data_IF_414696861515
#
_entry.id   IF_414696861515
#
_cell.length_a   1.000
_cell.length_b   1.000
_cell.length_c   1.000
_cell.angle_alpha   90.00
_cell.angle_beta   90.00
_cell.angle_gamma   90.00
#
_symmetry.space_group_name_H-M   'P 1'
#
loop_
_entity.id
_entity.type
_entity.pdbx_description
1 polymer ?
#
# COMPACT_ATOMS: atom_id res chain seq x y z
N UNK A 1 69.27 -4.09 27.67
CA UNK A 1 68.48 -3.78 27.00
C UNK A 1 66.75 -3.50 27.35
N UNK A 2 66.30 -2.42 27.46
CA UNK A 2 64.93 -2.64 27.85
C UNK A 2 63.53 -2.56 26.63
N UNK A 3 63.20 -3.86 26.61
CA UNK A 3 61.82 -3.62 25.33
C UNK A 3 61.22 -3.10 25.45
N UNK A 4 60.26 -2.13 25.23
CA UNK A 4 58.72 -1.63 25.20
C UNK A 4 57.99 -2.42 24.23
N UNK A 5 57.05 -3.05 24.47
CA UNK A 5 55.89 -3.29 24.07
C UNK A 5 54.83 -2.54 23.51
N UNK A 6 54.79 -1.71 22.52
CA UNK A 6 53.36 -0.57 22.05
C UNK A 6 52.35 -1.65 21.36
N UNK A 7 51.30 -1.56 22.30
CA UNK A 7 49.91 -2.59 21.92
C UNK A 7 48.91 -1.49 21.22
N UNK A 8 49.12 -1.74 20.16
CA UNK A 8 47.94 -1.10 18.90
C UNK A 8 46.49 -1.26 19.42
N UNK A 9 45.90 -0.89 20.29
CA UNK A 9 44.62 -0.86 20.33
C UNK A 9 43.75 -0.44 18.80
N UNK A 10 43.14 -1.94 18.33
CA UNK A 10 42.23 -1.61 17.38
C UNK A 10 40.86 -1.20 17.90
N UNK A 11 40.32 0.23 17.66
CA UNK A 11 39.20 0.37 17.70
C UNK A 11 37.87 -0.27 16.79
N UNK A 12 37.79 -1.02 16.73
CA UNK A 12 36.22 -1.88 16.56
C UNK A 12 35.39 -1.19 16.63
N UNK A 13 34.98 0.29 15.56
CA UNK A 13 33.70 0.84 15.27
C UNK A 13 32.52 0.19 14.85
N UNK A 14 32.08 -0.23 16.06
CA UNK A 14 30.86 -0.93 15.32
C UNK A 14 29.85 -0.43 14.73
N UNK A 15 29.49 -0.24 13.23
CA UNK A 15 28.91 -0.14 12.73
C UNK A 15 27.60 -1.06 13.13
N UNK A 16 26.30 0.29 13.89
CA UNK A 16 25.08 0.01 14.03
C UNK A 16 24.58 0.23 12.19
N UNK A 17 23.99 -1.13 11.82
CA UNK A 17 23.46 -1.19 10.85
C UNK A 17 22.46 -0.64 11.49
N UNK A 18 21.39 0.08 11.37
CA UNK A 18 20.09 0.25 11.21
C UNK A 18 18.97 -0.23 10.43
N UNK A 19 18.49 -1.33 10.95
CA UNK A 19 17.30 -2.41 10.02
C UNK A 19 16.58 -0.74 10.26
N UNK A 20 16.31 -0.20 9.20
CA UNK A 20 14.70 0.49 8.96
C UNK A 20 14.14 -0.55 8.76
N UNK A 21 12.90 -0.50 9.84
CA UNK A 21 11.45 -1.08 9.76
C UNK A 21 11.22 -0.16 8.61
N UNK A 22 11.11 -1.31 7.16
CA UNK A 22 10.48 -0.55 6.00
C UNK A 22 8.95 -1.13 6.78
N UNK A 23 7.83 -0.28 6.60
CA UNK A 23 6.14 -0.44 7.00
C UNK A 23 6.06 -1.65 6.03
N UNK A 24 5.12 -2.72 6.75
CA UNK A 24 4.88 -3.80 5.62
C UNK A 24 3.97 -3.59 4.57
N UNK A 25 4.10 -3.19 4.10
CA UNK A 25 3.28 -3.14 2.65
C UNK A 25 2.21 -3.71 2.73
N UNK A 26 2.44 -5.39 3.16
CA UNK A 26 1.21 -6.02 3.41
C UNK A 26 0.02 -5.73 4.41
N UNK A 27 -1.54 -5.53 4.18
CA UNK A 27 -2.38 -5.75 5.26
C UNK A 27 -3.76 -4.96 4.24
N UNK A 28 -4.48 -5.52 5.16
CA UNK A 28 -6.11 -4.40 4.92
C UNK A 28 -5.64 -2.81 5.01
N UNK A 29 -6.43 -2.27 3.89
CA UNK A 29 -6.43 -0.64 3.75
C UNK A 29 -7.71 -0.11 3.62
N UNK A 30 -8.59 0.79 4.40
CA UNK A 30 -9.63 1.13 4.54
C UNK A 30 -9.62 3.03 3.98
N UNK A 31 -10.28 3.09 2.48
CA UNK A 31 -10.53 4.59 2.16
C UNK A 31 -10.80 5.48 3.20
N UNK A 32 -10.10 6.69 3.40
CA UNK A 32 -10.93 7.65 4.23
C UNK A 32 -11.08 8.96 3.50
N UNK A 33 -12.49 9.78 3.71
CA UNK A 33 -12.90 10.89 3.18
C UNK A 33 -12.86 12.18 4.57
N UNK A 34 -12.35 13.15 4.24
CA UNK A 34 -12.30 14.07 5.47
C UNK A 34 -11.85 13.57 6.54
N UNK A 35 -11.10 13.22 6.53
CA UNK A 35 -10.22 12.56 7.81
C UNK A 35 -11.45 11.52 8.75
N UNK A 36 -12.19 11.12 8.26
CA UNK A 36 -13.44 9.88 8.37
C UNK A 36 -13.30 8.75 7.67
N UNK A 37 -13.60 7.78 8.02
CA UNK A 37 -13.55 6.37 7.18
C UNK A 37 -14.77 6.69 6.07
N UNK A 38 -14.97 6.10 5.06
CA UNK A 38 -15.64 6.39 3.76
C UNK A 38 -16.51 5.82 4.25
N UNK A 39 -17.73 6.21 4.27
CA UNK A 39 -19.23 5.52 4.63
C UNK A 39 -19.43 4.76 3.76
N UNK A 40 -19.21 4.68 2.80
CA UNK A 40 -19.47 3.65 1.75
C UNK A 40 -18.18 3.04 1.43
N UNK A 41 -18.56 1.38 1.61
CA UNK A 41 -17.51 0.61 1.60
C UNK A 41 -16.09 0.60 0.70
N UNK A 42 -14.96 0.81 0.77
CA UNK A 42 -13.66 0.86 -0.01
C UNK A 42 -12.68 0.66 0.44
N UNK A 43 -12.28 -0.32 0.11
CA UNK A 43 -11.01 -1.03 0.83
C UNK A 43 -10.34 -1.66 -0.11
N UNK A 44 -8.52 -2.05 0.00
CA UNK A 44 -8.05 -2.66 -0.90
C UNK A 44 -6.97 -3.50 0.25
N UNK A 45 -6.81 -4.69 -0.22
CA UNK A 45 -6.07 -5.55 0.53
C UNK A 45 -4.88 -6.21 -0.51
N UNK A 46 -3.28 -5.99 0.41
CA UNK A 46 -2.19 -6.71 -0.11
C UNK A 46 -1.13 -7.56 0.84
N UNK A 47 -1.30 -8.85 -0.41
CA UNK A 47 -0.46 -9.85 0.69
C UNK A 47 0.50 -10.03 -0.45
N UNK A 48 1.96 -10.65 0.46
CA UNK A 48 2.98 -10.36 0.10
C UNK A 48 2.71 -12.09 -1.02
N UNK A 49 3.42 -11.68 -1.92
CA UNK A 49 3.56 -13.24 -2.90
C UNK A 49 5.28 -13.46 -2.68
N UNK A 50 5.92 -12.78 -3.31
CA UNK A 50 7.33 -12.47 -3.53
C UNK A 50 8.15 -11.35 -3.19
N UNK A 51 9.34 -11.20 -2.95
CA UNK A 51 10.03 -9.87 -2.17
C UNK A 51 9.78 -8.67 -2.91
N UNK A 52 9.05 -8.28 -4.34
CA UNK A 52 8.41 -7.28 -5.20
C UNK A 52 7.17 -7.64 -5.49
N UNK A 53 6.98 -9.03 -5.07
CA UNK A 53 5.23 -9.01 -5.68
C UNK A 53 4.30 -9.49 -4.55
N UNK A 54 2.53 -8.44 -5.12
CA UNK A 54 1.99 -8.45 -3.89
C UNK A 54 0.51 -9.25 -4.86
N UNK A 55 -0.24 -10.29 -3.91
CA UNK A 55 -1.56 -10.21 -4.48
C UNK A 55 -2.25 -8.99 -3.70
N UNK A 56 -3.05 -7.78 -5.00
CA UNK A 56 -3.77 -7.35 -4.07
C UNK A 56 -5.02 -7.55 -4.89
N UNK A 57 -6.74 -7.50 -3.65
CA UNK A 57 -7.53 -7.14 -4.45
C UNK A 57 -8.18 -5.95 -3.13
N UNK A 58 -9.81 -5.50 -4.29
CA UNK A 58 -9.95 -4.61 -3.20
C UNK A 58 -11.81 -4.50 -4.12
N UNK A 59 -11.97 -3.75 -3.15
CA UNK A 59 -13.97 -3.35 -3.28
C UNK A 59 -14.01 -2.13 -3.44
N UNK A 60 -14.86 -1.59 -4.19
CA UNK A 60 -15.27 -0.01 -4.14
C UNK A 60 -16.51 0.00 -4.24
N UNK A 61 -17.48 0.57 -3.46
CA UNK A 61 -18.68 0.74 -3.13
C UNK A 61 -19.16 2.46 -3.90
N UNK A 62 -20.12 2.80 -4.49
CA UNK A 62 -20.87 3.79 -4.83
C UNK A 62 -22.38 3.74 -4.48
N UNK A 63 -22.83 4.57 -3.76
CA UNK A 63 -24.36 4.29 -3.62
C UNK A 63 -24.67 5.52 -3.81
N UNK A 64 -26.03 5.52 -4.77
CA UNK A 64 -26.38 6.73 -5.57
C UNK A 64 -27.79 6.48 -4.51
N UNK A 65 -29.02 5.47 -4.60
CA UNK A 65 -29.89 5.45 -3.89
C UNK A 65 -30.45 4.24 -3.64
N UNK A 66 -29.81 4.00 -2.06
CA UNK A 66 -29.81 2.58 -0.86
C UNK A 66 -31.52 2.37 -0.89
N UNK A 67 -32.01 3.07 -0.85
CA UNK A 67 -33.98 2.61 -1.18
C UNK A 67 -34.04 1.76 -1.65
N UNK A 68 -33.78 2.09 -3.03
CA UNK A 68 -33.63 1.31 -4.34
C UNK A 68 -33.43 0.20 -4.89
N UNK A 69 -31.84 -0.06 -3.98
CA UNK A 69 -30.89 -0.88 -4.12
C UNK A 69 -29.75 -0.29 -5.39
N UNK A 70 -29.64 1.05 -5.70
CA UNK A 70 -29.19 1.56 -6.55
C UNK A 70 -27.57 1.58 -6.26
N UNK A 71 -26.84 0.31 -6.32
CA UNK A 71 -26.18 0.67 -6.20
C UNK A 71 -24.80 0.07 -6.74
N UNK A 72 -23.39 0.94 -7.24
CA UNK A 72 -22.66 0.19 -8.33
C UNK A 72 -21.48 -0.19 -7.24
N UNK A 73 -20.67 -1.12 -7.84
CA UNK A 73 -19.71 -1.80 -7.24
C UNK A 73 -18.38 -2.34 -8.37
N UNK A 74 -16.97 -1.84 -7.97
CA UNK A 74 -15.70 -2.24 -8.75
C UNK A 74 -15.25 -2.93 -7.47
N UNK A 75 -14.66 -3.46 -8.36
CA UNK A 75 -13.82 -4.63 -8.11
C UNK A 75 -12.37 -4.85 -8.79
N UNK A 76 -11.22 -4.96 -7.69
CA UNK A 76 -9.80 -4.96 -8.42
C UNK A 76 -9.29 -6.39 -7.66
N UNK A 77 -8.40 -7.01 -9.00
CA UNK A 77 -7.89 -8.53 -8.22
C UNK A 77 -6.71 -8.54 -9.33
N UNK A 78 -5.48 -9.41 -8.35
CA UNK A 78 -4.51 -9.22 -9.59
C UNK A 78 -3.02 -10.02 -8.72
N UNK A 79 -1.91 -10.37 -9.21
CA UNK A 79 -0.69 -9.69 -8.85
C UNK A 79 -0.14 -8.36 -9.35
N UNK A 80 0.88 -7.71 -8.70
CA UNK A 80 1.14 -6.59 -9.00
C UNK A 80 2.90 -6.57 -8.73
N UNK A 81 3.51 -5.76 -9.30
CA UNK A 81 5.04 -5.88 -8.73
C UNK A 81 4.86 -4.51 -7.84
N UNK A 82 5.59 -4.27 -6.80
CA UNK A 82 5.60 -3.28 -6.48
C UNK A 82 7.29 -2.79 -6.63
N UNK A 83 6.96 -0.86 -7.00
CA UNK A 83 8.72 -0.56 -7.25
C UNK A 83 8.87 0.41 -6.61
N UNK A 84 9.87 0.76 -5.64
CA UNK A 84 10.41 1.18 -4.85
C UNK A 84 9.45 1.80 -3.56
N UNK A 85 8.23 3.07 -3.72
CA UNK A 85 6.70 2.97 -2.73
C UNK A 85 5.54 3.10 -3.89
N UNK A 86 5.40 2.68 -5.11
CA UNK A 86 4.53 2.68 -6.26
C UNK A 86 4.63 1.45 -6.72
N UNK A 87 2.81 1.23 -7.05
CA UNK A 87 1.92 0.12 -7.70
C UNK A 87 1.94 0.78 -8.66
N UNK A 88 1.64 0.19 -9.95
CA UNK A 88 0.76 0.79 -11.10
C UNK A 88 0.23 -0.58 -11.86
N UNK A 89 -1.31 -0.58 -11.15
CA UNK A 89 -2.42 -1.71 -11.75
C UNK A 89 -2.56 -1.26 -13.16
N UNK A 90 -2.79 -2.20 -13.89
CA UNK A 90 -3.45 -2.27 -15.17
C UNK A 90 -3.86 -4.05 -15.20
N UNK A 91 -5.23 -4.04 -14.96
CA UNK A 91 -5.90 -5.41 -15.51
C UNK A 91 -7.10 -5.13 -16.06
N UNK A 92 -6.81 -5.74 -17.68
CA UNK A 92 -8.41 -5.73 -18.54
C UNK A 92 -9.22 -4.46 -18.44
N UNK A 93 -7.70 -3.23 -18.73
CA UNK A 93 -8.25 -1.77 -18.88
C UNK A 93 -8.88 -1.27 -17.73
N UNK A 94 -8.73 -1.87 -16.60
CA UNK A 94 -8.84 -0.76 -15.66
C UNK A 94 -7.42 -0.49 -15.11
N UNK A 95 -7.03 0.56 -15.12
CA UNK A 95 -5.66 1.31 -14.20
C UNK A 95 -5.87 2.15 -13.21
N UNK A 96 -5.16 1.84 -12.38
CA UNK A 96 -4.87 2.39 -10.72
C UNK A 96 -3.21 2.89 -10.85
N UNK A 97 -2.79 4.18 -10.07
CA UNK A 97 -1.69 4.31 -9.67
C UNK A 97 -2.01 4.29 -7.69
N UNK A 98 -1.10 3.82 -7.09
CA UNK A 98 -0.97 3.75 -5.80
C UNK A 98 0.31 3.89 -5.18
N UNK A 99 0.48 4.85 -4.60
CA UNK A 99 1.86 5.05 -3.93
C UNK A 99 1.95 4.69 -2.32
N UNK A 100 2.74 3.99 -2.09
CA UNK A 100 2.78 3.73 -0.50
C UNK A 100 3.70 4.88 0.37
N UNK A 101 2.91 5.36 1.01
CA UNK A 101 3.85 6.19 2.00
C UNK A 101 3.20 5.77 3.55
N UNK A 102 3.98 5.12 4.50
CA UNK A 102 3.69 4.56 5.74
C UNK A 102 3.06 3.39 5.67
N UNK A 103 2.03 3.38 6.33
CA UNK A 103 0.33 3.01 6.81
C UNK A 103 -0.20 3.46 5.68
N UNK A 104 -0.35 4.38 4.59
CA UNK A 104 -1.00 5.01 3.69
C UNK A 104 -0.87 4.56 2.50
N UNK A 105 -1.91 4.38 1.73
CA UNK A 105 -1.87 4.34 0.28
C UNK A 105 -2.39 5.46 -0.27
N UNK A 106 -2.40 5.87 -1.45
CA UNK A 106 -3.05 6.97 -1.99
C UNK A 106 -2.99 6.65 -3.93
N UNK A 107 -4.36 6.34 -3.72
CA UNK A 107 -4.40 5.70 -5.14
C UNK A 107 -5.52 7.70 -5.72
N UNK A 108 -4.39 7.21 -7.10
CA UNK A 108 -4.74 7.71 -8.35
C UNK A 108 -4.93 7.80 -9.29
N UNK A 109 -5.66 8.17 -10.21
CA UNK A 109 -5.62 8.14 -11.84
C UNK A 109 -6.28 6.51 -12.10
N UNK A 110 -7.41 6.37 -11.33
CA UNK A 110 -8.63 5.21 -11.72
C UNK A 110 -9.25 5.44 -13.01
N UNK A 111 -8.88 4.97 -14.40
CA UNK A 111 -9.71 4.61 -14.84
C UNK A 111 -10.34 3.25 -15.48
N UNK A 112 -11.54 3.16 -15.04
CA UNK A 112 -13.03 2.48 -15.27
C UNK A 112 -12.46 0.83 -14.51
N UNK A 113 -11.74 0.92 -13.43
CA UNK A 113 -11.82 -0.35 -12.18
C UNK A 113 -12.71 -0.45 -11.80
N UNK A 114 -14.15 0.09 -12.03
CA UNK A 114 -15.87 -0.52 -11.24
C UNK A 114 -16.52 0.16 -12.48
N UNK A 115 -18.17 -0.30 -11.72
CA UNK A 115 -19.29 0.08 -12.44
C UNK A 115 -19.50 1.97 -12.58
N UNK A 116 -20.07 2.23 -12.70
CA UNK A 116 -20.99 3.62 -13.03
C UNK A 116 -20.52 4.38 -11.67
N UNK A 117 -20.01 5.27 -11.79
CA UNK A 117 -19.83 6.20 -10.86
C UNK A 117 -18.84 5.57 -9.06
N UNK A 118 -18.82 4.42 -9.93
CA UNK A 118 -17.25 3.90 -8.69
C UNK A 118 -16.10 4.25 -9.20
N UNK A 119 -15.39 5.07 -7.64
CA UNK A 119 -14.04 5.38 -8.39
C UNK A 119 -13.32 4.83 -7.14
N UNK A 120 -12.18 4.44 -7.21
CA UNK A 120 -10.90 4.08 -6.04
C UNK A 120 -10.01 4.76 -6.21
N UNK A 121 -10.32 6.17 -6.72
CA UNK A 121 -9.43 7.20 -6.18
C UNK A 121 -9.25 7.51 -4.83
N UNK A 122 -8.50 8.33 -3.89
CA UNK A 122 -8.48 8.76 -2.43
C UNK A 122 -6.86 7.90 -1.68
N UNK A 123 -7.61 8.31 -0.26
CA UNK A 123 -6.40 8.07 0.52
C UNK A 123 -6.39 7.18 1.71
N UNK A 124 -6.31 5.65 1.57
CA UNK A 124 -6.82 4.55 2.63
C UNK A 124 -5.59 4.51 3.36
N UNK A 125 -6.18 3.92 4.56
CA UNK A 125 -5.10 4.22 6.07
C UNK A 125 -5.17 2.30 6.33
N UNK A 126 -3.88 2.17 7.17
CA UNK A 126 -4.04 0.89 7.12
C UNK A 126 -4.62 0.26 8.49
N UNK A 127 -5.43 -0.73 8.41
CA UNK A 127 -5.96 -1.04 9.72
C UNK A 127 -4.49 -1.52 10.65
N UNK A 128 -4.94 -1.63 11.90
CA UNK A 128 -3.77 -1.66 13.08
C UNK A 128 -4.07 -3.42 13.19
#
# INVERSE_FOLDING_TARGET
>A
MKTVFVCLTMLFVSLFVYAANVPSLQGHYERYYNGQLDTNAAFIDLTRVDSSEYKLSGTSVWVGDSSSGFINIGEIDGVVTFNGNQINYDVDGCTLKILLNQNILVVSNDNGCGGLNVSFNGTYVKEQ
#
